data_IF_494398423079
#
_entry.id   IF_494398423079
#
_cell.length_a   1.000
_cell.length_b   1.000
_cell.length_c   1.000
_cell.angle_alpha   90.00
_cell.angle_beta   90.00
_cell.angle_gamma   90.00
#
_symmetry.space_group_name_H-M   'P 1'
#
loop_
_entity.id
_entity.type
_entity.pdbx_description
1 polymer ?
#
# COMPACT_ATOMS: atom_id res chain seq x y z
N UNK A 1 -2.97 -32.06 -0.08
CA UNK A 1 -1.54 -30.95 -0.79
C UNK A 1 -1.44 -30.54 0.14
N UNK A 2 -0.58 -29.45 0.48
CA UNK A 2 -0.15 -28.59 1.26
C UNK A 2 0.32 -27.18 0.24
N UNK A 3 -0.89 -26.74 1.04
CA UNK A 3 -0.66 -24.84 0.76
C UNK A 3 0.50 -24.14 0.18
N UNK A 4 0.47 -23.39 -1.09
CA UNK A 4 1.77 -22.63 -1.02
C UNK A 4 1.63 -21.58 0.37
N UNK A 5 2.51 -20.72 0.37
CA UNK A 5 2.57 -19.39 1.28
C UNK A 5 1.39 -18.42 1.06
N UNK A 6 1.08 -18.31 -0.67
CA UNK A 6 0.24 -16.99 -0.99
C UNK A 6 -1.32 -17.68 -0.88
N UNK A 7 -1.27 -19.25 -1.26
CA UNK A 7 -2.45 -19.56 -0.77
C UNK A 7 -3.03 -19.55 0.69
N UNK A 8 -2.04 -19.95 1.55
CA UNK A 8 -2.02 -19.26 3.06
C UNK A 8 -2.12 -18.33 3.68
N UNK A 9 -1.71 -17.28 2.42
CA UNK A 9 -2.27 -15.63 3.07
C UNK A 9 -3.41 -15.42 2.29
N UNK A 10 -4.19 -15.71 1.10
CA UNK A 10 -4.94 -15.58 0.49
C UNK A 10 -6.75 -16.07 2.02
N UNK A 11 -6.31 -17.37 2.08
CA UNK A 11 -7.01 -18.35 2.91
C UNK A 11 -7.55 -17.25 4.31
N UNK A 12 -6.13 -16.23 4.68
CA UNK A 12 -6.34 -16.05 6.81
C UNK A 12 -7.06 -14.60 6.07
N UNK A 13 -7.47 -14.45 4.65
CA UNK A 13 -7.79 -12.88 4.48
C UNK A 13 -9.24 -13.17 4.00
N UNK A 14 -9.66 -14.17 3.26
CA UNK A 14 -11.16 -14.36 2.11
C UNK A 14 -12.05 -14.41 3.65
N UNK A 15 -12.84 -13.23 3.41
CA UNK A 15 -13.88 -13.13 3.69
C UNK A 15 -15.19 -13.53 3.06
N UNK A 16 -15.34 -13.61 1.46
CA UNK A 16 -16.12 -13.97 0.91
C UNK A 16 -15.59 -14.89 -0.22
N UNK A 17 -16.95 -15.91 -0.95
CA UNK A 17 -16.48 -17.01 -2.09
C UNK A 17 -15.48 -18.07 -1.45
N UNK A 18 -15.49 -18.91 -2.05
CA UNK A 18 -14.42 -19.92 -2.10
C UNK A 18 -12.75 -19.70 -3.13
N UNK A 19 -11.90 -20.59 -2.37
CA UNK A 19 -10.74 -20.74 -3.18
C UNK A 19 -10.74 -21.12 -4.41
N UNK A 20 -11.37 -20.96 -5.37
CA UNK A 20 -11.51 -21.74 -6.98
C UNK A 20 -10.73 -21.20 -8.08
N UNK A 21 -10.10 -21.52 -9.05
CA UNK A 21 -9.88 -20.95 -9.62
C UNK A 21 -10.65 -20.52 -10.96
N UNK A 22 -10.08 -19.13 -10.86
CA UNK A 22 -11.45 -18.27 -12.07
C UNK A 22 -12.50 -17.78 -11.76
N UNK A 23 -13.05 -18.09 -9.80
CA UNK A 23 -13.33 -17.34 -8.77
C UNK A 23 -13.49 -16.27 -8.81
N UNK A 24 -14.17 -15.32 -8.04
CA UNK A 24 -13.88 -14.15 -7.50
C UNK A 24 -14.34 -14.25 -6.39
N UNK A 25 -13.65 -13.91 -5.40
CA UNK A 25 -13.13 -13.85 -4.19
C UNK A 25 -12.96 -12.44 -2.94
N UNK A 26 -13.78 -12.30 -1.96
CA UNK A 26 -13.65 -11.52 -1.55
C UNK A 26 -12.76 -11.30 -0.41
N UNK A 27 -11.42 -10.51 0.04
CA UNK A 27 -10.46 -10.43 0.77
C UNK A 27 -10.48 -9.56 1.52
N UNK A 28 -10.02 -9.42 2.62
CA UNK A 28 -9.76 -8.22 3.64
C UNK A 28 -8.33 -7.70 3.28
N UNK A 29 -8.25 -6.68 3.27
CA UNK A 29 -6.61 -5.76 3.01
C UNK A 29 -6.43 -5.60 4.60
N UNK A 30 -6.08 -5.79 5.02
CA UNK A 30 -5.01 -5.00 6.28
C UNK A 30 -4.32 -3.37 6.43
N UNK A 31 -3.23 -4.12 5.07
CA UNK A 31 -2.40 -2.78 4.84
C UNK A 31 -2.39 -2.67 3.65
N UNK A 32 -1.88 -1.35 3.17
CA UNK A 32 -1.63 -0.58 1.47
C UNK A 32 -0.33 -0.04 1.61
N UNK A 33 0.34 -0.41 0.60
CA UNK A 33 1.76 0.14 0.15
C UNK A 33 1.69 0.89 -1.39
N UNK A 34 1.86 2.02 -0.73
CA UNK A 34 2.08 2.89 -2.76
C UNK A 34 3.57 3.62 -2.27
N UNK A 35 4.15 3.27 -3.90
CA UNK A 35 5.44 4.48 -4.32
C UNK A 35 5.10 5.96 -5.08
N UNK A 36 5.98 6.31 -5.02
CA UNK A 36 5.94 7.92 -5.53
C UNK A 36 5.66 7.33 -7.84
N UNK A 37 6.19 6.46 -8.19
CA UNK A 37 6.14 6.17 -9.40
C UNK A 37 4.71 6.22 -9.92
N UNK A 38 3.80 5.33 -9.14
CA UNK A 38 2.82 4.88 -9.74
C UNK A 38 1.66 5.73 -8.52
N UNK A 39 1.90 6.67 -7.51
CA UNK A 39 1.22 7.06 -6.03
C UNK A 39 0.51 8.14 -6.81
N UNK A 40 0.63 8.76 -7.24
CA UNK A 40 0.00 9.78 -8.10
C UNK A 40 -1.18 9.51 -8.81
N UNK A 41 -1.18 8.19 -9.76
CA UNK A 41 -2.06 8.51 -10.27
C UNK A 41 -3.16 7.41 -9.31
N UNK A 42 -2.82 6.73 -9.03
CA UNK A 42 -3.36 5.83 -7.75
C UNK A 42 -4.22 6.75 -6.83
N UNK A 43 -3.59 7.96 -6.38
CA UNK A 43 -4.50 8.93 -5.46
C UNK A 43 -5.46 9.65 -5.94
N UNK A 44 -5.18 10.11 -7.54
CA UNK A 44 -5.96 10.78 -8.21
C UNK A 44 -7.16 10.27 -8.49
N UNK A 45 -6.81 8.70 -8.78
CA UNK A 45 -8.10 7.94 -9.44
C UNK A 45 -8.81 7.65 -7.66
N UNK A 46 -8.46 7.42 -6.29
CA UNK A 46 -8.54 7.57 -5.10
C UNK A 46 -10.11 9.05 -5.06
N UNK A 47 -9.38 10.11 -5.46
CA UNK A 47 -9.99 10.92 -5.02
C UNK A 47 -11.39 11.39 -6.09
N UNK A 48 -10.85 10.73 -7.33
CA UNK A 48 -12.18 10.16 -8.45
C UNK A 48 -13.34 9.28 -8.04
N UNK A 49 -13.22 8.57 -7.26
CA UNK A 49 -14.27 7.84 -6.53
C UNK A 49 -14.92 8.20 -5.55
N UNK A 50 -14.11 9.46 -5.02
CA UNK A 50 -15.18 10.01 -4.27
C UNK A 50 -15.40 9.60 -2.45
N UNK A 51 -14.20 8.30 -2.47
CA UNK A 51 -14.08 8.20 -1.32
C UNK A 51 -13.50 8.94 -0.28
N UNK A 52 -14.33 9.69 1.01
CA UNK A 52 -13.29 9.98 1.97
C UNK A 52 -11.68 9.59 2.31
N UNK A 53 -11.76 8.47 2.99
CA UNK A 53 -11.16 7.63 3.57
C UNK A 53 -10.49 6.39 3.53
N UNK A 54 -9.26 5.82 3.37
CA UNK A 54 -9.27 4.47 3.38
C UNK A 54 -9.12 3.99 4.79
N UNK A 55 -9.87 2.54 4.57
CA UNK A 55 -10.26 1.68 6.01
C UNK A 55 -9.60 0.51 5.88
N UNK A 56 -7.88 0.92 5.85
CA UNK A 56 -7.30 -0.44 6.19
C UNK A 56 -6.55 -0.14 7.30
N UNK A 57 -6.05 -1.10 8.43
CA UNK A 57 -5.41 -0.75 9.71
C UNK A 57 -3.66 -0.08 9.34
N UNK A 58 -3.47 -0.12 8.49
CA UNK A 58 -2.18 0.95 7.48
C UNK A 58 -2.11 1.34 6.45
N UNK A 59 -2.11 2.23 5.90
CA UNK A 59 -1.26 2.79 4.59
C UNK A 59 -0.33 3.16 4.70
N UNK A 60 0.41 3.47 4.03
CA UNK A 60 1.53 3.90 4.04
C UNK A 60 1.97 4.34 2.32
N UNK A 61 2.61 5.32 2.11
CA UNK A 61 3.29 5.93 0.80
C UNK A 61 4.64 6.19 1.40
N UNK A 62 5.31 5.51 -0.25
CA UNK A 62 7.11 6.12 0.25
C UNK A 62 7.62 6.74 -0.86
N UNK A 63 8.73 7.43 -0.95
CA UNK A 63 9.40 8.42 -1.98
C UNK A 63 10.67 7.63 -2.04
N UNK A 64 10.71 6.78 -2.66
CA UNK A 64 11.86 5.54 -2.96
C UNK A 64 12.37 5.41 -4.23
N UNK A 65 11.39 5.70 -5.24
CA UNK A 65 12.14 5.59 -6.90
C UNK A 65 12.40 6.85 -7.67
N UNK A 66 11.88 8.36 -6.93
CA UNK A 66 12.31 9.22 -7.66
C UNK A 66 12.75 9.96 -6.99
N UNK A 67 13.69 9.77 -5.67
CA UNK A 67 14.62 10.69 -4.82
C UNK A 67 15.74 11.58 -5.54
N UNK A 68 16.31 11.32 -6.45
CA UNK A 68 16.85 11.88 -7.26
C UNK A 68 16.17 12.28 -8.24
N UNK A 69 16.41 13.70 -8.83
CA UNK A 69 15.26 13.87 -10.02
C UNK A 69 15.74 15.39 -9.99
N UNK A 70 15.75 15.70 -11.69
CA UNK A 70 16.69 16.72 -12.69
C UNK A 70 15.87 17.67 -12.84
N UNK A 71 14.39 17.74 -12.73
CA UNK A 71 13.17 18.78 -13.07
C UNK A 71 12.55 18.38 -12.24
N UNK A 72 11.29 19.89 -11.76
CA UNK A 72 10.06 19.59 -11.07
C UNK A 72 8.68 18.85 -10.77
N UNK A 73 9.04 18.01 -11.91
CA UNK A 73 7.96 16.69 -12.11
C UNK A 73 7.96 15.81 -11.10
N UNK A 74 8.79 15.14 -10.49
CA UNK A 74 8.87 14.52 -9.40
C UNK A 74 8.31 15.10 -8.46
N UNK A 75 8.99 16.18 -7.80
CA UNK A 75 8.66 17.32 -6.85
C UNK A 75 7.26 17.55 -6.48
N UNK A 76 6.47 18.14 -7.71
CA UNK A 76 5.24 18.24 -7.71
C UNK A 76 3.99 16.87 -7.19
N UNK A 77 4.76 16.03 -7.92
CA UNK A 77 4.36 14.44 -7.51
C UNK A 77 4.37 14.03 -6.16
N UNK A 78 5.47 14.20 -5.48
CA UNK A 78 5.75 14.27 -4.18
C UNK A 78 5.11 15.00 -3.13
N UNK A 79 4.93 16.34 -3.69
CA UNK A 79 4.44 17.21 -2.67
C UNK A 79 2.59 17.03 -2.84
N UNK A 80 2.02 16.67 -4.10
CA UNK A 80 0.80 16.22 -4.11
C UNK A 80 -0.26 14.76 -3.18
N UNK A 81 1.46 13.88 -3.35
CA UNK A 81 1.14 12.46 -2.57
C UNK A 81 0.76 12.96 -1.21
N UNK A 82 2.19 13.81 -0.82
CA UNK A 82 2.05 14.36 0.61
C UNK A 82 1.09 15.00 0.90
N UNK A 83 0.81 15.85 0.62
CA UNK A 83 -1.15 16.72 0.31
C UNK A 83 -2.40 15.49 0.39
N UNK A 84 -2.49 14.42 -0.50
CA UNK A 84 -3.41 13.68 -0.58
C UNK A 84 -3.53 12.72 0.47
N UNK A 85 -2.43 12.30 1.34
CA UNK A 85 -1.95 11.66 2.32
C UNK A 85 -2.69 12.14 3.84
N UNK A 86 -2.60 13.41 3.58
CA UNK A 86 -3.03 14.01 5.07
C UNK A 86 -4.50 14.25 5.33
N UNK A 87 -5.40 14.20 4.09
CA UNK A 87 -6.73 14.03 3.68
C UNK A 87 -7.35 12.41 3.92
N UNK A 88 -6.08 11.48 3.22
CA UNK A 88 -7.25 10.30 3.19
C UNK A 88 -6.60 9.24 3.92
N UNK A 89 -5.34 9.25 4.32
CA UNK A 89 -4.37 8.31 5.08
C UNK A 89 -3.81 8.59 6.57
N UNK A 90 -3.88 7.70 7.05
CA UNK A 90 -3.92 7.88 8.95
C UNK A 90 -2.05 7.76 9.06
N UNK A 91 -1.54 7.64 8.24
CA UNK A 91 0.08 7.61 8.23
C UNK A 91 1.22 8.01 7.03
N UNK A 92 2.14 8.72 7.09
CA UNK A 92 2.39 9.08 5.97
C UNK A 92 3.93 8.79 6.61
N UNK A 93 4.62 8.21 5.99
CA UNK A 93 6.31 8.24 5.78
C UNK A 93 6.93 8.56 4.84
N UNK A 94 7.80 9.71 4.72
CA UNK A 94 8.57 10.41 3.58
C UNK A 94 10.30 9.23 3.74
N UNK A 95 10.58 8.57 3.29
CA UNK A 95 11.58 7.40 3.34
C UNK A 95 12.83 7.62 2.40
N UNK A 96 13.84 8.57 2.22
CA UNK A 96 14.70 8.35 0.84
C UNK A 96 15.70 7.02 1.14
N UNK A 97 15.45 5.84 1.30
CA UNK A 97 16.16 4.89 0.76
C UNK A 97 15.43 3.49 0.12
N UNK A 98 15.80 2.84 -0.82
CA UNK A 98 16.05 1.17 -0.60
C UNK A 98 15.64 -0.02 0.94
N UNK A 99 15.74 0.98 2.19
CA UNK A 99 15.24 0.53 3.04
C UNK A 99 13.81 0.26 3.61
N UNK A 100 13.17 1.28 2.39
CA UNK A 100 12.11 1.73 3.16
C UNK A 100 10.67 0.33 3.11
N UNK A 101 11.66 -0.53 2.17
CA UNK A 101 10.88 -1.85 1.89
C UNK A 101 10.81 -2.82 3.04
N UNK A 102 12.20 -2.77 3.29
CA UNK A 102 13.00 -3.54 5.00
C UNK A 102 12.62 -3.46 5.77
N UNK A 103 11.85 -1.77 6.23
CA UNK A 103 10.90 -1.56 7.08
C UNK A 103 10.06 -1.93 7.45
N UNK A 104 9.27 -2.28 6.75
CA UNK A 104 8.00 -2.42 6.63
C UNK A 104 7.71 -4.42 6.60
N UNK A 105 8.73 -4.99 6.17
CA UNK A 105 8.85 -6.52 6.41
C UNK A 105 9.21 -6.54 8.09
N UNK A 106 9.96 -5.98 8.73
CA UNK A 106 10.67 -6.32 9.71
C UNK A 106 9.65 -5.65 10.78
N UNK A 107 8.68 -4.89 10.73
CA UNK A 107 7.52 -4.37 11.59
C UNK A 107 6.72 -5.26 11.68
N UNK A 108 6.10 -5.92 10.49
CA UNK A 108 5.11 -7.07 10.32
C UNK A 108 5.54 -8.48 11.33
N UNK A 109 7.13 -8.97 11.12
CA UNK A 109 7.20 -10.07 11.15
C UNK A 109 7.96 -9.38 13.17
N UNK A 110 7.81 -8.51 13.45
CA UNK A 110 7.89 -7.91 15.08
C UNK A 110 6.02 -8.65 15.51
N UNK A 111 5.43 -8.59 15.06
CA UNK A 111 3.30 -8.43 15.88
C UNK A 111 3.48 -10.13 15.25
N UNK A 112 3.86 -10.95 14.58
CA UNK A 112 4.13 -12.57 14.47
C UNK A 112 4.54 -13.20 15.72
N UNK A 113 4.87 -12.95 16.61
CA UNK A 113 5.53 -13.73 17.39
C UNK A 113 3.95 -13.39 18.85
N UNK A 114 3.56 -15.00 18.83
CA UNK A 114 2.50 -14.91 20.34
C UNK A 114 3.10 -14.53 21.46
#
# INVERSE_FOLDING_TARGET
MGMTIAQKILKAHLVDGEMVLGQEIGLKIDQTLTQDATGTMAYLQFEAMGVDQVKTERSVAYIDHNTLQSGFENADDHKYIGSSLRSTVSTTRRQATASAIRCIWSASAHRARP
#
